data_IF_011067674571
#
_entry.id   IF_011067674571
#
_cell.length_a   1.000
_cell.length_b   1.000
_cell.length_c   1.000
_cell.angle_alpha   90.00
_cell.angle_beta   90.00
_cell.angle_gamma   90.00
#
_symmetry.space_group_name_H-M   'P 1'
#
loop_
_entity.id
_entity.type
_entity.pdbx_description
1 polymer ?
#
# COMPACT_ATOMS: atom_id res chain seq x y z
N UNK A 1 -10.04 1.23 11.82
CA UNK A 1 -9.05 0.73 11.41
C UNK A 1 -8.26 1.24 9.91
N UNK A 2 -7.09 1.83 10.35
CA UNK A 2 -6.52 3.16 9.73
C UNK A 2 -5.07 2.99 9.01
N UNK A 3 -4.74 2.24 9.96
CA UNK A 3 -2.90 1.86 9.67
C UNK A 3 -2.54 0.98 8.48
N UNK A 4 -1.62 1.57 7.26
CA UNK A 4 -0.83 0.76 6.70
C UNK A 4 -0.34 -0.27 6.93
N UNK A 5 -0.38 -1.42 6.74
CA UNK A 5 1.02 -2.32 6.98
C UNK A 5 2.34 -2.08 6.68
N UNK A 6 3.27 -2.41 7.96
CA UNK A 6 4.48 -1.90 7.80
C UNK A 6 5.28 -1.69 6.44
N UNK A 7 6.19 -0.83 6.29
CA UNK A 7 6.72 -1.12 4.90
C UNK A 7 7.80 -2.29 4.90
N UNK A 8 8.51 -3.10 5.87
CA UNK A 8 9.07 -3.64 5.95
C UNK A 8 8.63 -5.14 5.30
N UNK A 9 7.47 -5.14 5.90
CA UNK A 9 6.34 -6.21 5.44
C UNK A 9 6.29 -6.09 3.56
N UNK A 10 5.61 -5.30 3.74
CA UNK A 10 5.77 -4.42 2.38
C UNK A 10 6.97 -4.78 1.09
N UNK A 11 8.12 -4.34 1.67
CA UNK A 11 9.98 -4.58 1.18
C UNK A 11 9.77 -6.31 1.07
N UNK A 12 9.60 -6.80 2.01
CA UNK A 12 9.71 -8.45 1.83
C UNK A 12 8.47 -9.34 1.09
N UNK A 13 7.57 -8.51 1.06
CA UNK A 13 6.12 -9.49 0.24
C UNK A 13 7.17 -8.98 -1.71
N UNK A 14 6.94 -7.79 -2.05
CA UNK A 14 7.48 -7.38 -2.75
C UNK A 14 8.96 -7.91 -3.99
N UNK A 15 9.67 -7.83 -3.15
CA UNK A 15 10.56 -9.09 -3.37
C UNK A 15 10.99 -10.27 -2.92
N UNK A 16 9.97 -10.73 -2.69
CA UNK A 16 9.70 -12.20 -2.68
C UNK A 16 8.51 -12.42 -3.74
N UNK A 17 8.10 -11.71 -4.47
CA UNK A 17 7.68 -11.63 -5.85
C UNK A 17 8.29 -11.88 -6.62
N UNK A 18 9.63 -10.50 -6.90
CA UNK A 18 10.24 -9.84 -7.72
C UNK A 18 11.21 -11.24 -8.08
N UNK A 19 11.42 -11.85 -6.63
CA UNK A 19 12.80 -13.05 -7.12
C UNK A 19 11.89 -14.28 -7.13
N UNK A 20 10.35 -13.90 -8.30
CA UNK A 20 9.93 -15.11 -8.84
C UNK A 20 9.07 -15.80 -7.62
N UNK A 21 8.75 -15.53 -6.47
CA UNK A 21 7.61 -16.26 -5.71
C UNK A 21 5.94 -15.78 -6.69
N UNK A 22 5.50 -16.55 -6.97
CA UNK A 22 4.06 -16.07 -7.42
C UNK A 22 3.02 -15.54 -6.15
N UNK A 23 2.87 -14.45 -6.70
CA UNK A 23 2.00 -13.61 -5.55
C UNK A 23 0.76 -14.10 -4.87
N UNK A 24 0.68 -15.86 -5.13
CA UNK A 24 -0.34 -16.08 -4.72
C UNK A 24 -0.25 -17.25 -3.43
N UNK A 25 1.41 -17.43 -3.26
CA UNK A 25 2.41 -18.69 -2.66
C UNK A 25 2.65 -17.40 -1.30
N UNK A 26 3.76 -16.75 -1.40
CA UNK A 26 3.86 -15.64 -0.21
C UNK A 26 2.40 -15.16 0.66
N UNK A 27 1.48 -15.06 0.33
CA UNK A 27 0.20 -14.68 1.54
C UNK A 27 0.21 -15.49 2.93
N UNK A 28 0.00 -17.12 1.48
CA UNK A 28 -0.08 -17.91 3.48
C UNK A 28 1.01 -18.11 4.35
N UNK A 29 2.13 -17.31 3.83
CA UNK A 29 3.27 -17.40 4.72
C UNK A 29 3.32 -16.13 6.07
N UNK A 30 2.47 -15.41 5.69
CA UNK A 30 2.74 -14.12 5.61
C UNK A 30 1.29 -13.65 7.00
N UNK A 31 0.63 -14.48 6.67
CA UNK A 31 -0.57 -13.83 7.62
C UNK A 31 -1.33 -12.78 6.75
N UNK A 32 -1.55 -12.49 5.44
CA UNK A 32 -2.36 -11.68 4.71
C UNK A 32 -2.95 -12.21 3.42
N UNK A 33 -3.84 -11.66 3.39
CA UNK A 33 -4.74 -11.95 1.89
C UNK A 33 -3.75 -11.62 0.35
N UNK A 34 -4.09 -12.68 -0.17
CA UNK A 34 -3.50 -12.35 -1.75
C UNK A 34 -3.82 -11.09 -2.59
N UNK A 35 -5.15 -10.64 -2.73
CA UNK A 35 -5.49 -9.02 -2.87
C UNK A 35 -4.55 -8.24 -2.39
N UNK A 36 -4.17 -8.25 -1.30
CA UNK A 36 -3.05 -7.30 -1.01
C UNK A 36 -1.97 -7.35 -1.56
N UNK A 37 -1.07 -7.94 -1.58
CA UNK A 37 0.02 -8.55 -2.23
C UNK A 37 -0.02 -8.03 -3.63
N UNK A 38 -1.05 -9.00 -4.14
CA UNK A 38 -1.42 -8.04 -6.07
C UNK A 38 -1.26 -6.39 -5.73
N UNK A 39 -2.25 -6.13 -4.77
CA UNK A 39 -2.11 -4.44 -4.64
C UNK A 39 -0.58 -3.86 -4.68
N UNK A 40 -0.38 -4.49 -3.77
CA UNK A 40 1.05 -3.73 -4.03
C UNK A 40 2.20 -4.10 -5.27
N UNK A 41 2.17 -4.94 -5.76
CA UNK A 41 2.36 -5.36 -7.06
C UNK A 41 2.46 -4.10 -7.73
N UNK A 42 0.73 -4.10 -8.11
CA UNK A 42 0.00 -3.02 -9.42
C UNK A 42 0.47 -1.56 -8.51
N UNK A 43 0.73 -1.34 -7.48
CA UNK A 43 1.26 -0.12 -6.69
C UNK A 43 2.77 0.49 -7.37
N UNK A 44 3.44 -0.51 -6.88
CA UNK A 44 5.37 -0.71 -7.24
C UNK A 44 5.23 -0.10 -8.81
N UNK A 45 4.36 -1.25 -9.80
CA UNK A 45 4.39 -0.89 -11.25
C UNK A 45 4.02 0.47 -11.59
N UNK A 46 2.73 0.81 -10.93
CA UNK A 46 2.37 2.39 -11.29
C UNK A 46 3.01 2.93 -10.70
N UNK A 47 3.52 3.46 -9.74
CA UNK A 47 4.17 4.24 -9.08
C UNK A 47 5.86 4.00 -9.07
N UNK A 48 6.31 3.07 -9.05
CA UNK A 48 7.71 2.88 -8.31
C UNK A 48 7.82 3.08 -7.04
N UNK A 49 7.02 2.81 -6.27
CA UNK A 49 7.05 2.88 -5.02
C UNK A 49 6.45 2.05 -3.99
N UNK A 50 6.95 1.31 -2.94
CA UNK A 50 6.40 0.09 -1.99
C UNK A 50 5.84 0.86 -0.49
N UNK A 51 5.77 2.14 -0.66
CA UNK A 51 5.07 2.80 0.33
C UNK A 51 3.73 3.21 0.25
N UNK A 52 3.18 3.25 1.47
CA UNK A 52 1.75 3.43 1.16
C UNK A 52 1.37 4.86 0.67
N UNK A 53 0.23 5.21 -0.15
CA UNK A 53 -0.61 6.36 -0.75
C UNK A 53 -0.52 6.86 0.52
N UNK A 54 -1.40 8.47 0.34
CA UNK A 54 -1.15 9.23 1.45
C UNK A 54 -2.83 8.73 1.98
N UNK A 55 -3.05 8.73 3.34
CA UNK A 55 -4.27 7.75 3.92
C UNK A 55 -4.70 9.17 4.62
N UNK A 56 -6.17 10.02 4.31
CA UNK A 56 -6.60 10.96 4.49
C UNK A 56 -5.98 11.95 3.81
N UNK A 57 -6.77 12.90 3.95
CA UNK A 57 -6.27 14.84 3.43
C UNK A 57 -5.97 14.56 2.18
N UNK A 58 -6.84 13.86 1.18
CA UNK A 58 -6.78 14.36 -0.42
C UNK A 58 -8.14 15.87 -0.38
N UNK A 59 -9.11 15.78 -0.11
CA UNK A 59 -10.26 16.79 -0.46
C UNK A 59 -9.62 17.96 0.64
N UNK A 60 -9.24 19.19 0.01
CA UNK A 60 -9.20 20.32 0.64
C UNK A 60 -10.56 20.57 1.32
N UNK A 61 -10.46 21.27 2.54
CA UNK A 61 -11.87 22.14 2.98
C UNK A 61 -12.37 22.69 2.11
N UNK A 62 -14.04 22.25 2.22
CA UNK A 62 -14.87 23.05 1.30
C UNK A 62 -14.97 24.45 2.03
N UNK A 63 -15.14 25.31 3.46
CA UNK A 63 -14.23 25.88 3.92
C UNK A 63 -12.66 26.38 4.15
N UNK A 64 -12.78 27.60 3.43
CA UNK A 64 -11.35 28.10 3.30
C UNK A 64 -11.11 29.49 2.95
N UNK A 65 -9.88 30.27 3.40
CA UNK A 65 -9.86 31.53 3.40
C UNK A 65 -10.61 32.09 4.68
N UNK A 66 -11.29 33.50 4.25
CA UNK A 66 -11.47 34.18 5.56
C UNK A 66 -12.89 33.96 6.33
N UNK A 67 -13.52 32.58 5.64
CA UNK A 67 -14.32 31.98 6.25
C UNK A 67 -13.67 30.93 6.94
N UNK A 68 -12.84 30.70 7.46
CA UNK A 68 -11.79 29.33 7.91
C UNK A 68 -11.77 29.99 9.56
N UNK A 69 -13.21 29.55 10.30
CA UNK A 69 -13.35 29.83 11.67
C UNK A 69 -12.92 28.52 12.69
#
# INVERSE_FOLDING_TARGET
MGKPYSLDLRKRVVAAIEGGCRAIRPPKQLGMAISTAIGWMKRVDETGSVEPGQIGGYKPKPISGEHAV
#
